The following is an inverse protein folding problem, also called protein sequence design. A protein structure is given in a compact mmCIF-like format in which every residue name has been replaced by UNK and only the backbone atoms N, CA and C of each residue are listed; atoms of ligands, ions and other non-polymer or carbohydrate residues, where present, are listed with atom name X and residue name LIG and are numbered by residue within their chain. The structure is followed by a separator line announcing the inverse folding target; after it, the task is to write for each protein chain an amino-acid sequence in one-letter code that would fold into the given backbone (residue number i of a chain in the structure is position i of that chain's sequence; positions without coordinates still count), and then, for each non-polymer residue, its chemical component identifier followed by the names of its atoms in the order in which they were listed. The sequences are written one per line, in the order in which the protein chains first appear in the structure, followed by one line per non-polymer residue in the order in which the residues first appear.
data_IF_422794039332
#
_entry.id   IF_422794039332
#
_cell.length_a   1.000
_cell.length_b   1.000
_cell.length_c   1.000
_cell.angle_alpha   90.00
_cell.angle_beta   90.00
_cell.angle_gamma   90.00
#
_symmetry.space_group_name_H-M   'P 1'
#
loop_
_entity.id
_entity.type
_entity.pdbx_description
1 polymer ?
#
# COMPACT_ATOMS: atom_id res chain seq x y z
N UNK A 1 21.25 4.50 -9.98
CA UNK A 1 20.22 5.25 -9.17
C UNK A 1 18.55 5.44 -9.68
N UNK A 2 17.85 5.35 -8.85
CA UNK A 2 16.36 5.56 -9.20
C UNK A 2 15.99 6.83 -9.38
N UNK A 3 15.58 6.97 -11.28
CA UNK A 3 15.72 8.66 -11.44
C UNK A 3 13.97 8.99 -11.49
N UNK A 4 14.05 10.07 -10.89
CA UNK A 4 12.26 10.94 -10.80
C UNK A 4 11.78 10.68 -11.76
N UNK A 5 11.77 10.31 -13.24
CA UNK A 5 11.32 9.72 -14.36
C UNK A 5 10.48 8.89 -14.73
N UNK A 6 10.11 7.53 -13.90
CA UNK A 6 9.37 6.66 -13.81
C UNK A 6 8.07 6.70 -14.29
N UNK A 7 7.59 7.98 -14.30
CA UNK A 7 6.18 7.81 -15.13
C UNK A 7 6.44 8.37 -16.52
N UNK A 8 7.48 8.31 -17.19
CA UNK A 8 7.55 8.39 -18.32
C UNK A 8 8.18 6.91 -19.32
N UNK A 9 8.56 6.48 -18.51
CA UNK A 9 9.31 5.06 -18.82
C UNK A 9 8.65 3.90 -18.57
N UNK A 10 7.72 3.85 -17.79
CA UNK A 10 6.67 2.87 -17.09
C UNK A 10 5.72 2.17 -17.88
N UNK A 11 5.07 2.89 -19.38
CA UNK A 11 4.55 2.50 -20.38
C UNK A 11 5.22 1.29 -21.59
N UNK A 12 6.70 1.90 -21.28
CA UNK A 12 7.76 0.51 -22.04
C UNK A 12 7.97 -0.55 -21.41
N UNK A 13 7.98 0.13 -19.61
CA UNK A 13 8.29 -1.46 -19.31
C UNK A 13 7.35 -1.85 -19.08
N UNK A 14 6.00 -1.97 -19.10
CA UNK A 14 5.09 -2.26 -18.43
C UNK A 14 4.14 -2.84 -19.75
N UNK A 15 5.05 -2.71 -21.26
CA UNK A 15 4.02 -3.30 -22.41
C UNK A 15 3.63 -5.01 -22.52
N UNK A 16 4.64 -5.78 -21.95
CA UNK A 16 4.42 -7.87 -21.47
C UNK A 16 4.12 -7.87 -20.05
N UNK A 17 3.20 -7.07 -19.54
CA UNK A 17 2.80 -7.38 -17.89
C UNK A 17 1.37 -6.80 -17.68
N UNK A 18 0.79 -7.73 -16.98
CA UNK A 18 -0.37 -7.70 -16.78
C UNK A 18 -0.48 -6.59 -15.72
N UNK A 19 0.24 -6.56 -14.73
CA UNK A 19 0.43 -5.97 -13.80
C UNK A 19 1.89 -5.56 -13.31
N UNK A 20 1.73 -4.16 -13.25
CA UNK A 20 3.24 -4.01 -12.23
C UNK A 20 3.11 -3.40 -11.11
N UNK A 21 3.92 -3.99 -10.37
CA UNK A 21 4.02 -3.20 -8.87
C UNK A 21 5.27 -2.64 -8.07
N UNK A 22 5.47 -1.46 -8.18
CA UNK A 22 6.62 -0.30 -7.90
C UNK A 22 6.64 0.21 -6.64
N UNK A 23 7.94 -0.61 -5.81
CA UNK A 23 7.86 -0.34 -4.12
C UNK A 23 8.60 0.89 -4.18
N UNK A 24 7.90 1.97 -3.36
CA UNK A 24 8.15 3.12 -3.06
C UNK A 24 9.74 3.07 -1.97
N UNK A 25 10.40 4.33 -2.23
CA UNK A 25 11.75 4.47 -1.14
C UNK A 25 10.65 4.82 0.09
N UNK A 26 11.36 4.79 1.78
CA UNK A 26 10.61 4.98 2.67
C UNK A 26 10.62 6.24 3.31
N UNK A 27 11.13 7.09 2.00
CA UNK A 27 10.93 8.63 2.41
C UNK A 27 9.86 9.75 1.30
N UNK A 28 9.03 9.87 1.49
CA UNK A 28 9.02 10.89 0.52
C UNK A 28 9.54 11.90 -0.11
N UNK A 29 10.06 11.75 -0.95
CA UNK A 29 10.93 12.37 -2.50
C UNK A 29 10.00 12.75 -3.53
N UNK A 30 11.07 13.37 -4.20
CA UNK A 30 11.16 13.60 -5.70
C UNK A 30 10.49 12.24 -6.67
N UNK A 31 11.30 11.44 -6.30
CA UNK A 31 10.47 9.45 -6.62
C UNK A 31 9.41 9.22 -6.46
N UNK A 32 9.04 9.51 -5.22
CA UNK A 32 7.38 9.13 -4.65
C UNK A 32 6.29 9.78 -5.43
N UNK A 33 6.89 11.21 -5.79
CA UNK A 33 6.25 12.00 -6.77
C UNK A 33 5.45 11.26 -8.28
N UNK A 34 7.10 11.02 -8.66
CA UNK A 34 7.35 10.00 -9.83
C UNK A 34 6.72 8.80 -10.15
N UNK A 35 6.71 8.38 -9.08
CA UNK A 35 5.82 6.67 -8.98
C UNK A 35 4.31 7.36 -8.90
N UNK A 36 3.80 7.79 -8.18
CA UNK A 36 2.57 8.39 -7.87
C UNK A 36 1.65 8.50 -9.10
N UNK A 37 2.55 9.49 -10.42
CA UNK A 37 2.04 9.69 -11.37
C UNK A 37 2.23 8.42 -12.30
N UNK A 38 3.02 7.71 -11.96
CA UNK A 38 3.42 6.10 -12.83
C UNK A 38 2.39 5.55 -12.65
N UNK A 39 1.24 5.58 -11.65
CA UNK A 39 0.73 4.67 -11.00
C UNK A 39 -0.77 5.03 -11.49
N UNK A 40 -1.66 3.51 -11.63
CA UNK A 40 -3.08 3.70 -12.08
C UNK A 40 -4.36 3.45 -10.15
N UNK A 41 -3.19 2.89 -9.31
CA UNK A 41 -3.59 2.83 -8.51
C UNK A 41 -2.26 2.92 -7.27
N UNK A 42 -2.46 3.62 -6.23
CA UNK A 42 -1.43 3.47 -5.19
C UNK A 42 -1.97 3.01 -3.90
N UNK A 43 -1.33 2.40 -3.23
CA UNK A 43 -1.47 1.96 -1.97
C UNK A 43 -0.72 2.51 -1.15
N UNK A 44 -1.15 2.82 0.22
CA UNK A 44 -0.46 3.63 1.46
C UNK A 44 -0.54 2.33 2.42
N UNK A 45 0.54 1.49 2.62
CA UNK A 45 0.38 0.63 3.83
C UNK A 45 0.79 1.44 5.36
N UNK A 46 -0.02 1.30 6.15
CA UNK A 46 0.33 1.95 8.02
C UNK A 46 0.23 1.02 8.80
N UNK A 47 0.42 1.07 9.80
CA UNK A 47 0.79 0.37 11.13
C UNK A 47 -0.93 1.27 11.85
N UNK A 48 -1.21 0.42 12.98
CA UNK A 48 -2.33 1.30 13.99
C UNK A 48 -1.32 2.06 15.04
N UNK A 49 -0.43 3.19 14.49
CA UNK A 49 -0.13 4.20 15.42
C UNK A 49 0.14 5.21 14.59
N UNK A 50 -0.11 6.03 15.96
CA UNK A 50 -0.74 7.90 15.46
C UNK A 50 0.68 8.27 14.42
N UNK A 51 2.02 7.83 14.75
CA UNK A 51 3.15 8.27 13.73
C UNK A 51 2.63 7.84 12.39
N UNK A 52 2.42 6.46 12.06
CA UNK A 52 2.25 6.52 10.57
C UNK A 52 0.92 6.43 10.09
N UNK A 53 -0.35 7.50 11.02
CA UNK A 53 -1.24 8.00 10.45
C UNK A 53 -1.23 9.57 9.86
N UNK A 54 0.14 10.04 10.69
CA UNK A 54 0.66 11.59 10.28
C UNK A 54 1.45 11.07 8.65
N UNK A 55 2.89 10.10 9.02
CA UNK A 55 3.37 9.85 7.64
C UNK A 55 1.96 9.28 6.52
N UNK A 56 1.19 9.07 6.53
CA UNK A 56 0.39 8.70 5.44
C UNK A 56 -0.48 9.96 5.40
N UNK A 57 -0.78 11.02 5.99
CA UNK A 57 -1.51 12.13 5.37
C UNK A 57 -0.35 12.88 4.70
N UNK A 58 0.49 12.84 5.01
CA UNK A 58 1.64 13.65 3.73
C UNK A 58 1.83 12.81 2.52
N UNK A 59 1.35 11.48 2.74
CA UNK A 59 1.76 10.89 0.99
C UNK A 59 -0.08 11.31 0.32
N UNK A 60 -1.22 11.12 1.44
CA UNK A 60 -2.36 11.39 0.56
C UNK A 60 -1.94 12.85 0.37
N UNK A 61 -1.64 13.57 0.72
CA UNK A 61 -1.58 15.13 -0.10
C UNK A 61 -0.95 15.10 -1.42
N UNK A 62 0.63 14.25 -1.41
CA UNK A 62 0.64 14.43 -2.85
C UNK A 62 0.29 13.48 -4.00
N UNK A 63 -0.67 12.61 -3.58
CA UNK A 63 -1.77 11.80 -4.39
C UNK A 63 -2.56 12.42 -4.65
N UNK A 64 -3.21 13.50 -3.86
CA UNK A 64 -4.32 14.75 -3.94
C UNK A 64 -3.81 15.41 -5.06
N UNK A 65 -2.39 16.18 -4.83
CA UNK A 65 -2.00 16.78 -5.85
C UNK A 65 -1.50 16.54 -7.26
N UNK A 66 -1.10 14.95 -7.32
CA UNK A 66 -0.97 14.63 -8.43
C UNK A 66 -2.43 13.84 -9.51
N UNK A 67 -3.34 14.07 -8.39
CA UNK A 67 -4.89 13.60 -9.24
C UNK A 67 -5.33 15.24 -9.85
N UNK A 68 -4.51 16.34 -9.55
CA UNK A 68 -5.11 17.64 -10.19
C UNK A 68 -4.73 17.44 -11.77
N UNK A 69 -3.41 16.59 -11.85
CA UNK A 69 -2.87 16.18 -12.79
C UNK A 69 -3.71 14.65 -13.83
N UNK A 70 -4.07 13.90 -13.16
CA UNK A 70 -4.38 13.35 -13.47
C UNK A 70 -5.28 12.34 -12.44
N UNK A 71 -6.57 12.56 -13.04
CA UNK A 71 -8.01 12.23 -11.80
C UNK A 71 -8.67 11.09 -11.58
N UNK A 72 -7.63 9.96 -11.92
CA UNK A 72 -7.66 8.48 -12.63
C UNK A 72 -6.88 7.75 -11.49
N UNK A 73 -6.17 8.63 -11.18
CA UNK A 73 -5.50 7.76 -9.91
C UNK A 73 -5.87 7.68 -8.77
N UNK A 74 -6.25 6.02 -8.41
CA UNK A 74 -6.85 6.03 -7.16
C UNK A 74 -6.07 5.39 -5.91
N UNK A 75 -6.49 5.77 -5.64
CA UNK A 75 -5.68 5.75 -3.74
C UNK A 75 -6.35 5.15 -2.71
N UNK A 76 -5.68 4.64 -1.95
CA UNK A 76 -6.27 3.41 -0.81
C UNK A 76 -5.52 3.52 0.63
N UNK A 77 -6.18 3.41 2.01
CA UNK A 77 -5.30 3.19 2.73
C UNK A 77 -4.84 1.14 3.30
N UNK A 78 -3.79 0.85 3.43
CA UNK A 78 -3.91 -0.61 3.99
C UNK A 78 -3.30 -0.85 5.18
N UNK A 79 -4.20 -1.16 6.17
CA UNK A 79 -3.66 -1.71 7.57
C UNK A 79 -2.98 -2.91 7.54
N UNK A 80 -1.17 -2.56 7.95
CA UNK A 80 -0.56 -3.39 7.88
C UNK A 80 -0.07 -3.44 9.44
N UNK A 81 0.55 -4.93 9.85
CA UNK A 81 1.10 -5.33 10.93
C UNK A 81 -0.01 -4.98 12.17
N UNK A 82 -0.81 -5.51 12.08
CA UNK A 82 -2.17 -5.21 13.08
C UNK A 82 -2.20 -6.01 14.41
N UNK A 83 -1.89 -5.64 15.42
CA UNK A 83 -2.56 -6.42 16.35
C UNK A 83 -3.14 -6.74 17.14
N UNK A 84 -4.21 -7.46 17.34
CA UNK A 84 -5.26 -7.75 16.99
C UNK A 84 -5.97 -7.48 18.46
N UNK A 85 -7.26 -7.04 18.25
CA UNK A 85 -8.25 -6.44 19.48
C UNK A 85 -7.85 -5.28 20.78
N UNK A 86 -6.45 -4.70 20.09
CA UNK A 86 -6.33 -3.31 20.87
C UNK A 86 -7.22 -1.86 20.78
N UNK A 87 -7.56 -1.18 21.26
CA UNK A 87 -8.56 0.20 21.18
C UNK A 87 -7.78 0.93 20.60
N UNK A 88 -6.60 1.07 20.37
CA UNK A 88 -5.63 1.79 19.34
C UNK A 88 -5.58 1.39 17.89
N UNK A 89 -6.22 -0.10 17.90
CA UNK A 89 -6.75 -0.48 15.96
C UNK A 89 -7.86 0.45 15.44
N UNK A 90 -9.21 0.49 16.56
CA UNK A 90 -10.29 1.03 16.14
C UNK A 90 -10.12 2.49 16.26
N UNK A 91 -9.14 2.95 17.23
CA UNK A 91 -9.04 4.52 17.44
C UNK A 91 -8.34 5.13 15.82
N UNK A 92 -7.25 4.33 15.65
CA UNK A 92 -6.55 5.15 14.51
C UNK A 92 -7.52 4.69 12.82
N UNK A 93 -8.39 3.27 13.08
CA UNK A 93 -9.45 3.07 11.80
C UNK A 93 -10.20 4.44 11.51
N UNK A 94 -10.86 5.01 12.40
CA UNK A 94 -11.97 5.84 12.96
C UNK A 94 -10.87 7.84 12.14
N UNK A 95 -9.84 7.66 12.67
CA UNK A 95 -8.95 8.95 12.71
C UNK A 95 -8.74 8.82 11.18
N UNK A 96 -8.59 7.51 9.88
CA UNK A 96 -8.19 7.61 8.96
C UNK A 96 -9.13 7.65 7.73
N UNK A 97 -10.78 8.33 8.48
CA UNK A 97 -11.79 8.14 7.72
C UNK A 97 -11.76 9.65 7.46
N UNK A 98 -11.09 10.50 8.16
CA UNK A 98 -10.94 12.14 8.27
C UNK A 98 -10.36 12.35 7.05
N UNK A 99 -9.16 11.21 6.32
CA UNK A 99 -8.39 11.28 4.78
C UNK A 99 -8.90 11.59 3.68
N UNK A 100 -10.71 10.61 3.70
CA UNK A 100 -11.42 10.60 2.69
C UNK A 100 -11.32 9.89 1.68
N UNK A 101 -10.06 9.05 2.18
CA UNK A 101 -9.59 7.90 0.75
C UNK A 101 -10.29 6.74 1.63
N UNK A 102 -10.28 5.49 0.89
CA UNK A 102 -10.65 4.43 1.24
C UNK A 102 -10.05 3.60 1.88
N UNK A 103 -10.34 3.02 3.14
CA UNK A 103 -9.61 1.73 3.73
C UNK A 103 -9.84 1.08 3.25
N UNK A 104 -9.07 -0.02 3.01
CA UNK A 104 -9.40 -1.46 2.92
C UNK A 104 -10.10 -2.24 4.12
N UNK A 105 -10.83 -3.03 3.46
CA UNK A 105 -11.50 -4.15 4.88
C UNK A 105 -10.58 -5.05 5.25
N UNK A 106 -9.71 -5.56 4.56
CA UNK A 106 -8.38 -6.36 4.48
C UNK A 106 -7.64 -6.04 5.83
N UNK A 107 -7.49 -6.34 6.82
CA UNK A 107 -6.29 -5.82 7.69
C UNK A 107 -5.18 -6.85 7.59
N UNK A 108 -3.79 -6.32 7.38
CA UNK A 108 -2.75 -7.83 7.50
C UNK A 108 -2.03 -7.34 9.25
N UNK A 109 -2.49 -8.87 9.78
CA UNK A 109 -2.22 -8.67 10.92
C UNK A 109 -0.43 -8.53 11.45
N UNK A 110 -0.12 -8.63 12.60
CA UNK A 110 1.28 -9.02 12.96
C UNK A 110 1.51 -10.51 12.54
N UNK A 111 2.50 -10.89 11.83
CA UNK A 111 2.66 -12.57 12.27
C UNK A 111 4.04 -12.98 11.85
N UNK A 112 4.51 -13.95 12.76
CA UNK A 112 6.42 -14.30 12.66
C UNK A 112 6.43 -14.35 11.37
N UNK A 113 4.92 -15.56 10.62
CA UNK A 113 5.30 -16.25 9.25
C UNK A 113 5.60 -15.36 7.98
N UNK A 114 5.54 -14.02 8.29
CA UNK A 114 6.24 -12.67 7.17
C UNK A 114 7.96 -12.70 7.38
N UNK A 115 8.60 -12.70 8.90
CA UNK A 115 9.89 -12.71 8.73
C UNK A 115 10.46 -14.61 8.36
N UNK A 116 9.83 -15.31 8.72
CA UNK A 116 10.05 -16.75 8.52
C UNK A 116 10.18 -17.19 6.61
N UNK A 117 9.40 -16.25 6.30
CA UNK A 117 9.45 -16.32 5.09
C UNK A 117 10.28 -15.38 4.49
N UNK A 118 10.67 -14.43 4.82
CA UNK A 118 11.81 -13.24 4.39
C UNK A 118 12.74 -14.13 4.60
N UNK A 119 12.94 -15.06 5.99
CA UNK A 119 14.70 -15.63 6.18
C UNK A 119 14.64 -16.91 5.32
N UNK A 120 13.66 -17.05 4.71
CA UNK A 120 13.90 -18.47 3.68
C UNK A 120 13.81 -18.32 2.29
N UNK A 121 13.71 -16.69 2.12
CA UNK A 121 13.40 -16.05 0.37
C UNK A 121 12.33 -16.65 -0.37
N UNK A 122 10.87 -16.85 0.56
CA UNK A 122 9.90 -17.35 0.19
C UNK A 122 8.66 -16.43 0.36
N UNK A 123 7.42 -16.25 -0.12
CA UNK A 123 6.06 -15.93 -0.11
C UNK A 123 5.48 -16.72 1.15
N UNK A 124 4.45 -15.85 2.17
CA UNK A 124 4.16 -16.58 3.08
C UNK A 124 2.70 -17.48 2.25
N UNK A 125 2.65 -17.04 1.44
CA UNK A 125 1.56 -17.97 -0.13
C UNK A 125 1.72 -18.98 -0.09
N UNK A 126 3.27 -19.64 0.12
CA UNK A 126 3.80 -20.91 0.24
C UNK A 126 3.02 -21.94 1.24
N UNK A 127 2.38 -21.61 2.58
CA UNK A 127 1.96 -21.90 3.51
C UNK A 127 0.41 -21.30 3.31
N UNK A 128 -0.58 -21.94 2.27
CA UNK A 128 -2.19 -21.53 1.72
C UNK A 128 -2.64 -21.64 2.71
N UNK A 129 -2.60 -22.54 3.72
CA UNK A 129 -3.11 -22.69 5.44
C UNK A 129 -2.89 -22.03 6.35
N UNK A 130 -1.93 -21.16 6.35
CA UNK A 130 -1.80 -20.03 7.68
C UNK A 130 -2.47 -19.05 7.20
N UNK A 131 -2.88 -18.32 8.56
CA UNK A 131 -3.78 -16.92 8.80
C UNK A 131 -2.91 -15.97 7.60
N UNK A 132 -1.80 -15.73 7.52
CA UNK A 132 -1.00 -14.47 7.02
C UNK A 132 -1.27 -14.73 5.43
N UNK A 133 -1.08 -16.06 4.61
CA UNK A 133 -1.50 -16.50 3.47
C UNK A 133 -3.16 -15.80 3.39
N UNK A 134 -4.18 -16.40 3.98
CA UNK A 134 -5.27 -15.83 4.16
C UNK A 134 -5.52 -14.76 4.09
N UNK A 135 -4.99 -13.73 4.84
CA UNK A 135 -4.63 -12.66 4.95
C UNK A 135 -4.52 -11.48 3.79
N UNK A 136 -3.13 -11.71 3.16
CA UNK A 136 -2.89 -11.47 1.45
C UNK A 136 -3.66 -11.81 0.40
N UNK A 137 -4.36 -13.00 0.63
CA UNK A 137 -5.23 -13.41 -0.57
C UNK A 137 -7.01 -12.62 -0.48
N UNK A 138 -7.13 -12.10 1.08
CA UNK A 138 -8.18 -11.00 1.05
C UNK A 138 -7.59 -10.18 0.46
N UNK A 139 -6.49 -9.27 0.85
CA UNK A 139 -5.98 -8.20 0.61
C UNK A 139 -6.10 -8.01 -0.99
N UNK A 140 -5.64 -9.12 -1.64
CA UNK A 140 -5.15 -8.78 -3.07
C UNK A 140 -6.83 -9.14 -3.58
N UNK A 141 -7.61 -9.42 -3.17
CA UNK A 141 -8.79 -10.08 -3.80
C UNK A 141 -9.38 -8.76 -3.61
N UNK A 142 -9.33 -7.73 -2.70
CA UNK A 142 -10.00 -6.54 -2.80
C UNK A 142 -9.46 -5.35 -3.50
N UNK A 143 -7.80 -5.26 -3.10
CA UNK A 143 -7.69 -4.43 -4.13
C UNK A 143 -7.73 -4.29 -5.83
N UNK A 144 -8.52 -5.68 -6.16
CA UNK A 144 -8.38 -6.34 -8.13
C UNK A 144 -9.69 -5.58 -7.66
N UNK A 145 -10.80 -5.37 -6.93
CA UNK A 145 -12.16 -4.63 -7.09
C UNK A 145 -12.04 -3.43 -7.17
N UNK A 146 -10.87 -2.65 -6.45
CA UNK A 146 -10.70 -1.13 -6.79
C UNK A 146 -10.32 -0.52 -8.13
N UNK A 147 -9.19 -1.39 -8.87
CA UNK A 147 -8.93 -1.27 -10.12
C UNK A 147 -10.07 -1.93 -10.98
#
# INVERSE_FOLDING_TARGET
MAKATIHKEIESLAQDYDDVVIDGPPRVTELVRSIILAADIVIIPLQPSPMDVWAAAETVDLVREAQMFNSEIKCCLALNRKTANTAIGRDVREALKEFEVPILKSDIGQRVAFAESAASGTAVLHQKRSKAAKEITKFVNELRRIQ
#
